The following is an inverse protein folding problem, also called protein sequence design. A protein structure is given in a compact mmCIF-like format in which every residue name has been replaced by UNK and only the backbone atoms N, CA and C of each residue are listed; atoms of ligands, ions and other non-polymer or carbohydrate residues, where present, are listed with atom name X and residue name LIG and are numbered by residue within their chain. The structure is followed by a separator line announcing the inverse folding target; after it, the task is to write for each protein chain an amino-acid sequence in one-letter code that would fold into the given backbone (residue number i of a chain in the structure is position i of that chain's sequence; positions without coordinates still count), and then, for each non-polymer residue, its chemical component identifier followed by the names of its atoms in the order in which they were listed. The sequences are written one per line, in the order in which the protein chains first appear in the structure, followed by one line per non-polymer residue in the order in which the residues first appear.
data_IF_713001312494
#
_entry.id   IF_713001312494
#
_cell.length_a   1.000
_cell.length_b   1.000
_cell.length_c   1.000
_cell.angle_alpha   90.00
_cell.angle_beta   90.00
_cell.angle_gamma   90.00
#
_symmetry.space_group_name_H-M   'P 1'
#
loop_
_entity.id
_entity.type
_entity.pdbx_description
1 polymer ?
#
# COMPACT_ATOMS: atom_id res chain seq x y z
N UNK A 1 19.60 -31.62 9.92
CA UNK A 1 18.52 -30.81 9.14
C UNK A 1 18.25 -29.15 10.24
N UNK A 2 17.82 -29.75 11.20
CA UNK A 2 17.48 -28.36 12.16
C UNK A 2 18.90 -27.87 12.56
N UNK A 3 20.53 -27.51 12.06
CA UNK A 3 20.93 -27.21 12.10
C UNK A 3 21.07 -26.26 10.61
N UNK A 4 20.83 -26.70 9.65
CA UNK A 4 20.65 -26.17 8.36
C UNK A 4 19.62 -25.17 8.27
N UNK A 5 18.57 -25.42 8.97
CA UNK A 5 17.32 -24.14 9.29
C UNK A 5 17.92 -23.31 10.39
N UNK A 6 18.52 -23.98 10.99
CA UNK A 6 19.10 -22.42 12.09
C UNK A 6 20.25 -21.29 11.64
N UNK A 7 21.33 -22.29 10.35
CA UNK A 7 21.99 -21.60 9.95
C UNK A 7 21.44 -20.28 8.95
N UNK A 8 20.46 -20.81 8.51
CA UNK A 8 19.35 -20.11 7.59
C UNK A 8 18.89 -18.87 8.18
N UNK A 9 17.85 -19.29 9.50
CA UNK A 9 17.44 -18.31 10.23
C UNK A 9 18.21 -17.31 10.57
N UNK A 10 19.93 -17.84 10.88
CA UNK A 10 20.87 -16.45 10.80
C UNK A 10 21.10 -16.09 10.18
N UNK A 11 21.32 -16.77 9.15
CA UNK A 11 21.79 -16.00 7.64
C UNK A 11 20.75 -14.76 7.29
N UNK A 12 19.69 -15.08 7.63
CA UNK A 12 18.44 -13.85 6.88
C UNK A 12 18.36 -12.80 8.24
N UNK A 13 18.63 -13.16 9.48
CA UNK A 13 18.78 -12.25 10.70
C UNK A 13 20.27 -11.36 10.48
N UNK A 14 21.19 -11.83 10.52
CA UNK A 14 22.65 -11.70 10.20
C UNK A 14 22.79 -10.52 9.35
N UNK A 15 22.12 -10.36 8.06
CA UNK A 15 22.39 -9.19 6.94
C UNK A 15 22.09 -8.02 7.27
N UNK A 16 20.99 -7.69 8.07
CA UNK A 16 20.67 -6.68 7.86
C UNK A 16 19.12 -6.52 7.42
N UNK A 17 18.22 -7.60 8.00
CA UNK A 17 17.14 -7.90 6.97
C UNK A 17 16.22 -6.79 6.16
N UNK A 18 15.64 -6.45 5.47
CA UNK A 18 14.66 -5.56 4.86
C UNK A 18 13.47 -5.21 6.22
N UNK A 19 13.24 -5.95 6.96
CA UNK A 19 12.62 -5.42 8.26
C UNK A 19 13.20 -4.43 9.34
N UNK A 20 14.81 -5.01 9.06
CA UNK A 20 15.58 -4.66 10.42
C UNK A 20 15.68 -3.18 10.32
N UNK A 21 15.95 -2.70 9.03
CA UNK A 21 16.59 -1.04 8.34
C UNK A 21 15.39 -0.29 8.53
N UNK A 22 14.79 0.71 8.88
CA UNK A 22 13.98 1.59 8.83
C UNK A 22 13.30 2.13 7.68
N UNK A 23 14.52 2.55 6.62
CA UNK A 23 14.28 3.09 5.78
C UNK A 23 13.73 1.81 4.81
N UNK A 24 14.12 0.12 4.61
CA UNK A 24 13.78 -0.65 4.31
C UNK A 24 12.39 -1.16 4.28
N UNK A 25 11.97 -0.63 5.65
CA UNK A 25 10.73 -1.13 5.90
C UNK A 25 9.78 -0.14 5.62
N UNK A 26 9.92 1.16 5.89
CA UNK A 26 9.10 1.91 5.47
C UNK A 26 9.04 2.16 3.92
N UNK A 27 10.11 1.85 3.30
CA UNK A 27 9.84 1.94 1.82
C UNK A 27 8.67 0.13 1.28
N UNK A 28 9.04 -0.74 2.63
CA UNK A 28 7.74 -2.10 2.11
C UNK A 28 6.22 -1.55 2.72
N UNK A 29 6.27 -0.97 3.67
CA UNK A 29 5.09 -0.79 4.79
C UNK A 29 3.97 0.62 3.29
N UNK A 30 5.21 1.76 2.55
CA UNK A 30 4.10 2.58 1.32
C UNK A 30 4.29 1.77 0.60
N UNK A 31 5.20 0.38 -0.09
CA UNK A 31 4.72 -0.56 -1.27
C UNK A 31 3.02 -0.89 -0.65
N UNK A 32 3.17 -1.23 0.11
CA UNK A 32 2.04 -2.37 0.65
C UNK A 32 0.87 -1.25 0.86
N UNK A 33 1.27 -0.14 1.49
CA UNK A 33 -0.30 0.92 1.11
C UNK A 33 -0.36 1.41 0.01
N UNK A 34 0.03 1.28 -0.86
CA UNK A 34 -0.03 1.61 -2.37
C UNK A 34 -0.48 1.10 -3.28
N UNK A 35 0.01 -0.49 -3.06
CA UNK A 35 -1.18 -1.62 -3.48
C UNK A 35 -2.28 -1.57 -2.71
N UNK A 36 -2.66 -1.39 -2.15
CA UNK A 36 -3.71 -1.57 -1.10
C UNK A 36 -4.93 -0.63 -1.89
N UNK A 37 -4.43 0.38 -2.13
CA UNK A 37 -5.26 1.73 -2.46
C UNK A 37 -5.40 1.35 -4.05
N UNK A 38 -4.51 1.03 -4.57
CA UNK A 38 -4.67 0.84 -5.74
C UNK A 38 -5.50 -0.33 -6.25
N UNK A 39 -5.74 -1.42 -5.51
CA UNK A 39 -6.79 -2.38 -5.41
C UNK A 39 -8.04 -1.69 -5.10
N UNK A 40 -7.86 -1.06 -3.99
CA UNK A 40 -9.61 -0.48 -3.95
C UNK A 40 -9.75 0.52 -5.01
N UNK A 41 -9.00 1.49 -5.41
CA UNK A 41 -9.72 2.21 -6.70
C UNK A 41 -9.55 1.35 -8.15
N UNK A 42 -9.74 0.02 -8.15
CA UNK A 42 -9.77 -0.95 -9.26
C UNK A 42 -11.72 -0.50 -9.23
N UNK A 43 -11.94 -1.13 -7.93
CA UNK A 43 -13.44 -0.99 -8.00
C UNK A 43 -14.50 0.42 -8.31
N UNK A 44 -13.88 0.93 -7.21
CA UNK A 44 -13.83 2.56 -6.71
C UNK A 44 -14.37 3.29 -8.46
N UNK A 45 -13.48 3.30 -9.25
CA UNK A 45 -13.49 3.96 -10.31
C UNK A 45 -14.14 2.88 -11.67
N UNK A 46 -14.49 1.79 -11.75
CA UNK A 46 -15.26 0.87 -12.43
C UNK A 46 -16.68 1.22 -12.49
N UNK A 47 -16.73 1.46 -10.70
CA UNK A 47 -18.15 1.60 -10.42
C UNK A 47 -18.99 3.05 -10.64
N UNK A 48 -17.62 4.22 -10.28
CA UNK A 48 -17.89 5.46 -10.56
C UNK A 48 -18.18 5.86 -12.04
N UNK A 49 -17.44 5.09 -13.17
CA UNK A 49 -17.78 5.12 -14.64
C UNK A 49 -18.76 4.44 -14.84
N UNK A 50 -19.21 3.60 -14.46
CA UNK A 50 -20.53 2.60 -14.66
C UNK A 50 -21.98 3.97 -13.86
N UNK A 51 -21.25 4.56 -12.71
CA UNK A 51 -23.29 5.69 -12.24
C UNK A 51 -22.71 6.67 -13.05
N UNK A 52 -22.14 7.13 -13.51
CA UNK A 52 -21.51 8.96 -14.46
C UNK A 52 -22.70 8.46 -15.83
N UNK A 53 -22.11 6.63 -16.32
CA UNK A 53 -23.09 6.54 -17.60
C UNK A 53 -24.28 6.59 -17.39
N UNK A 54 -25.00 6.53 -16.10
CA UNK A 54 -27.01 6.85 -15.87
C UNK A 54 -26.93 8.05 -15.42
N UNK A 55 -26.06 8.70 -14.83
CA UNK A 55 -26.54 10.20 -14.28
C UNK A 55 -25.67 10.90 -14.31
N UNK A 56 -25.08 11.77 -14.99
CA UNK A 56 -23.93 12.70 -14.99
C UNK A 56 -23.63 13.40 -13.63
N UNK A 57 -24.78 13.27 -12.94
CA UNK A 57 -24.36 14.69 -11.96
C UNK A 57 -23.64 13.83 -10.44
N UNK A 58 -23.80 12.47 -10.60
CA UNK A 58 -22.70 11.65 -10.10
C UNK A 58 -21.41 11.75 -10.08
N UNK A 59 -20.47 12.61 -11.02
CA UNK A 59 -19.63 12.70 -11.18
C UNK A 59 -18.48 13.17 -9.72
N UNK A 60 -19.31 13.84 -9.12
CA UNK A 60 -18.48 14.72 -8.01
C UNK A 60 -18.22 13.57 -6.86
N UNK A 61 -19.60 13.00 -6.46
CA UNK A 61 -19.34 11.38 -5.61
C UNK A 61 -18.51 10.65 -5.95
N UNK A 62 -18.32 10.49 -7.61
CA UNK A 62 -17.78 9.57 -7.76
C UNK A 62 -16.12 9.53 -7.93
N UNK A 63 -15.71 11.20 -7.92
CA UNK A 63 -14.81 11.70 -7.57
C UNK A 63 -13.94 11.94 -6.13
N UNK A 64 -14.91 11.88 -5.35
CA UNK A 64 -14.74 12.08 -4.00
C UNK A 64 -14.68 10.39 -3.39
N UNK A 65 -15.08 9.39 -3.78
CA UNK A 65 -15.13 8.22 -3.54
C UNK A 65 -13.64 7.73 -4.08
N UNK A 66 -13.13 8.23 -5.22
CA UNK A 66 -12.26 7.84 -5.57
C UNK A 66 -10.84 8.21 -4.91
N UNK A 67 -10.94 9.21 -4.23
CA UNK A 67 -9.94 10.13 -3.80
C UNK A 67 -9.83 9.24 -2.52
N UNK A 68 -10.82 8.63 -1.93
CA UNK A 68 -10.61 8.12 -0.25
C UNK A 68 -9.47 7.11 0.18
N UNK A 69 -9.00 6.20 -1.04
CA UNK A 69 -7.80 5.48 -0.93
C UNK A 69 -6.69 6.09 -0.56
N UNK A 70 -6.48 7.34 -1.49
CA UNK A 70 -5.53 8.15 -1.74
C UNK A 70 -5.34 8.58 0.14
N UNK A 71 -6.06 8.82 0.63
CA UNK A 71 -5.99 9.22 2.33
C UNK A 71 -4.69 8.09 2.93
N UNK A 72 -4.94 6.88 2.62
CA UNK A 72 -3.86 6.02 3.20
C UNK A 72 -2.57 6.07 2.58
N UNK A 73 -2.46 6.40 1.38
CA UNK A 73 -1.33 6.21 1.03
C UNK A 73 0.06 7.71 1.50
N UNK A 74 -1.48 8.75 1.45
CA UNK A 74 -0.58 10.40 1.99
C UNK A 74 -0.16 9.58 3.03
N UNK A 75 -0.89 9.22 4.24
CA UNK A 75 -0.39 8.68 5.49
C UNK A 75 0.74 7.65 6.11
N UNK A 76 1.17 6.73 5.23
CA UNK A 76 2.20 5.92 4.51
C UNK A 76 3.40 6.52 4.44
N UNK A 77 3.39 7.33 3.43
CA UNK A 77 4.27 8.21 2.51
C UNK A 77 4.97 8.75 3.45
N UNK A 78 4.06 9.49 4.51
CA UNK A 78 4.65 10.94 5.63
C UNK A 78 5.74 9.84 6.69
N UNK A 79 5.42 8.32 6.86
CA UNK A 79 6.52 7.46 7.38
C UNK A 79 7.97 7.46 6.95
N UNK A 80 7.83 7.54 5.62
CA UNK A 80 9.08 7.87 4.58
C UNK A 80 10.20 8.95 5.24
N UNK A 81 9.60 10.36 5.54
CA UNK A 81 9.55 11.22 6.09
C UNK A 81 10.22 11.28 8.17
N UNK A 82 10.01 10.49 8.52
CA UNK A 82 9.85 10.10 10.07
C UNK A 82 11.54 9.32 10.20
N UNK A 83 11.44 8.22 9.44
CA UNK A 83 12.68 7.18 9.68
C UNK A 83 13.59 7.70 9.13
#
# INVERSE_FOLDING_TARGET
MLEATNALGNAVLSTGGTLTDPSAAAALAVGLAALGAGYAERGIGSAAVGAMAEDDDLFVNGLILTVLPETIVILALVVVFIV
#
